data_IF_603761479793
#
_entry.id   IF_603761479793
#
_cell.length_a   1.000
_cell.length_b   1.000
_cell.length_c   1.000
_cell.angle_alpha   90.00
_cell.angle_beta   90.00
_cell.angle_gamma   90.00
#
_symmetry.space_group_name_H-M   'P 1'
#
loop_
_entity.id
_entity.type
_entity.pdbx_description
1 polymer ?
#
# COMPACT_ATOMS: atom_id res chain seq x y z
N UNK A 1 -5.29 -29.51 4.41
CA UNK A 1 -5.94 -28.23 4.86
C UNK A 1 -7.17 -28.05 4.31
N UNK A 2 -7.76 -27.59 5.40
CA UNK A 2 -9.15 -27.41 4.99
C UNK A 2 -9.85 -26.51 4.23
N UNK A 3 -9.54 -26.60 3.24
CA UNK A 3 -10.18 -25.05 1.80
C UNK A 3 -11.63 -25.56 2.00
N UNK A 4 -12.47 -25.44 3.13
CA UNK A 4 -13.63 -25.18 2.98
C UNK A 4 -13.90 -24.07 3.90
N UNK A 5 -14.10 -23.02 3.03
CA UNK A 5 -14.82 -21.86 3.45
C UNK A 5 -16.16 -21.68 3.17
N UNK A 6 -16.70 -21.33 4.91
CA UNK A 6 -18.43 -20.85 4.86
C UNK A 6 -18.41 -19.63 4.65
N UNK A 7 -19.31 -19.08 4.26
CA UNK A 7 -19.58 -17.84 3.94
C UNK A 7 -20.98 -17.41 4.44
N UNK A 8 -21.62 -16.29 5.07
CA UNK A 8 -22.74 -16.17 5.96
C UNK A 8 -23.06 -15.24 4.51
N UNK A 9 -24.73 -15.12 4.27
CA UNK A 9 -24.96 -14.23 3.77
C UNK A 9 -24.83 -13.25 3.18
N UNK A 10 -24.48 -11.89 3.99
CA UNK A 10 -23.65 -10.42 3.37
C UNK A 10 -22.62 -11.08 2.44
N UNK A 11 -21.63 -11.93 2.99
CA UNK A 11 -20.27 -12.26 2.35
C UNK A 11 -20.85 -12.64 1.16
N UNK A 12 -21.45 -13.80 1.00
CA UNK A 12 -21.88 -14.22 -0.53
C UNK A 12 -22.42 -13.37 -1.28
N UNK A 13 -23.56 -12.52 -0.96
CA UNK A 13 -24.17 -11.08 -1.47
C UNK A 13 -22.80 -10.16 -2.36
N UNK A 14 -22.12 -9.76 -1.12
CA UNK A 14 -20.92 -9.20 -1.33
C UNK A 14 -20.01 -9.90 -2.96
N UNK A 15 -19.56 -11.10 -2.19
CA UNK A 15 -19.16 -11.97 -2.87
C UNK A 15 -19.21 -12.16 -5.05
N UNK A 16 -20.75 -12.13 -5.16
CA UNK A 16 -21.74 -12.14 -5.97
C UNK A 16 -21.42 -10.68 -6.55
N UNK A 17 -21.34 -9.29 -5.91
CA UNK A 17 -21.59 -8.48 -6.85
C UNK A 17 -20.31 -7.80 -7.07
N UNK A 18 -19.11 -8.02 -6.11
CA UNK A 18 -17.67 -7.88 -6.69
C UNK A 18 -17.64 -8.83 -7.67
N UNK A 19 -17.69 -10.08 -7.87
CA UNK A 19 -17.11 -11.20 -8.97
C UNK A 19 -17.84 -10.43 -10.75
N UNK A 20 -19.10 -10.21 -10.33
CA UNK A 20 -19.84 -9.42 -11.45
C UNK A 20 -19.17 -8.06 -11.80
N UNK A 21 -19.51 -7.36 -10.89
CA UNK A 21 -19.07 -5.63 -11.16
C UNK A 21 -17.89 -4.59 -10.94
N UNK A 22 -16.95 -5.48 -10.28
CA UNK A 22 -15.69 -4.43 -9.95
C UNK A 22 -14.81 -4.83 -10.94
N UNK A 23 -14.26 -3.52 -10.96
CA UNK A 23 -13.50 -2.83 -12.32
C UNK A 23 -12.02 -3.40 -12.41
N UNK A 24 -11.48 -4.22 -11.58
CA UNK A 24 -10.23 -4.96 -11.41
C UNK A 24 -10.49 -6.35 -11.91
N UNK A 25 -10.27 -7.15 -12.51
CA UNK A 25 -10.58 -8.02 -13.51
C UNK A 25 -10.25 -9.36 -11.95
N UNK A 26 -8.68 -9.23 -11.57
CA UNK A 26 -8.24 -9.89 -10.70
C UNK A 26 -9.01 -10.11 -9.58
N UNK A 27 -9.73 -9.08 -8.79
CA UNK A 27 -10.83 -8.88 -7.97
C UNK A 27 -12.02 -9.79 -8.65
N UNK A 28 -12.37 -9.50 -9.77
CA UNK A 28 -13.17 -10.66 -10.18
C UNK A 28 -12.97 -12.14 -10.07
N UNK A 29 -11.50 -12.68 -10.02
CA UNK A 29 -12.11 -13.65 -10.20
C UNK A 29 -11.86 -14.14 -9.25
N UNK A 30 -10.89 -13.50 -8.15
CA UNK A 30 -11.05 -13.55 -6.64
C UNK A 30 -12.40 -13.96 -6.21
N UNK A 31 -13.26 -13.20 -6.19
CA UNK A 31 -14.20 -13.24 -6.12
C UNK A 31 -15.31 -14.65 -6.29
N UNK A 32 -14.59 -15.10 -7.65
CA UNK A 32 -15.70 -16.29 -8.50
C UNK A 32 -15.01 -17.29 -7.92
N UNK A 33 -13.78 -17.39 -7.41
CA UNK A 33 -12.85 -18.40 -7.28
C UNK A 33 -13.28 -18.73 -5.75
N UNK A 34 -13.64 -17.88 -4.39
CA UNK A 34 -14.26 -18.03 -3.42
C UNK A 34 -16.06 -18.47 -3.04
N UNK A 35 -16.29 -17.66 -4.45
CA UNK A 35 -17.86 -18.51 -4.58
C UNK A 35 -17.91 -20.34 -4.75
N UNK A 36 -16.81 -20.67 -5.38
CA UNK A 36 -16.67 -21.65 -6.28
C UNK A 36 -16.12 -22.95 -4.38
N UNK A 37 -15.22 -22.45 -4.17
CA UNK A 37 -14.94 -22.98 -2.91
C UNK A 37 -15.89 -23.57 -1.72
N UNK A 38 -16.71 -22.14 -1.39
CA UNK A 38 -17.75 -22.15 -0.67
C UNK A 38 -19.16 -23.39 -1.19
N UNK A 39 -19.16 -23.47 -2.55
CA UNK A 39 -19.62 -24.50 -3.07
C UNK A 39 -19.22 -25.99 -2.74
N UNK A 40 -18.14 -25.75 -2.26
CA UNK A 40 -17.14 -26.88 -2.21
C UNK A 40 -16.30 -27.81 -3.42
N UNK A 41 -16.38 -27.02 -4.65
CA UNK A 41 -15.12 -27.11 -5.44
C UNK A 41 -14.05 -27.10 -4.79
N UNK A 42 -12.75 -28.38 -5.06
CA UNK A 42 -11.43 -28.34 -5.32
C UNK A 42 -10.39 -27.41 -5.72
N UNK A 43 -9.66 -26.91 -5.11
CA UNK A 43 -8.69 -25.78 -5.51
C UNK A 43 -7.76 -26.37 -7.04
N UNK A 44 -7.75 -27.27 -7.29
CA UNK A 44 -7.57 -27.81 -8.77
C UNK A 44 -8.57 -27.59 -9.68
N UNK A 45 -9.59 -27.47 -9.43
CA UNK A 45 -10.54 -27.84 -10.07
C UNK A 45 -10.87 -26.08 -10.59
N UNK A 46 -11.08 -25.48 -9.46
CA UNK A 46 -11.11 -23.82 -9.58
C UNK A 46 -9.90 -23.70 -10.78
N UNK A 47 -8.42 -23.89 -10.20
CA UNK A 47 -7.27 -23.13 -11.01
C UNK A 47 -7.51 -23.58 -12.33
N UNK A 48 -7.66 -24.62 -12.92
CA UNK A 48 -8.83 -25.21 -14.12
C UNK A 48 -9.80 -23.84 -14.73
N UNK A 49 -10.74 -23.60 -13.79
CA UNK A 49 -11.86 -22.97 -14.31
C UNK A 49 -11.42 -21.29 -14.76
N UNK A 50 -10.28 -20.87 -13.20
CA UNK A 50 -10.12 -19.46 -13.72
C UNK A 50 -8.53 -19.32 -14.16
N UNK A 51 -8.20 -20.22 -14.78
CA UNK A 51 -6.69 -20.43 -15.18
C UNK A 51 -5.55 -19.83 -14.26
N UNK A 52 -6.06 -19.71 -13.18
CA UNK A 52 -4.68 -19.15 -11.79
C UNK A 52 -3.69 -20.43 -11.66
N UNK A 53 -3.11 -19.98 -11.04
CA UNK A 53 -2.40 -21.23 -10.44
C UNK A 53 -2.84 -21.78 -8.76
N UNK A 54 -2.72 -23.61 -8.94
CA UNK A 54 -3.57 -23.70 -7.49
C UNK A 54 -2.73 -23.05 -5.69
N UNK A 55 -1.42 -22.89 -6.24
CA UNK A 55 -0.62 -21.72 -5.24
C UNK A 55 -1.60 -20.43 -4.94
N UNK A 56 -1.77 -19.92 -6.01
CA UNK A 56 -2.91 -18.90 -5.87
C UNK A 56 -4.25 -18.76 -5.57
N UNK A 57 -4.41 -20.01 -5.83
CA UNK A 57 -5.78 -20.59 -5.21
C UNK A 57 -5.59 -20.49 -3.70
N UNK A 58 -4.66 -21.51 -3.12
CA UNK A 58 -4.85 -21.33 -1.52
C UNK A 58 -3.78 -20.22 -1.23
N UNK A 59 -3.36 -19.25 -1.57
CA UNK A 59 -3.10 -17.99 -1.79
C UNK A 59 -4.66 -17.27 -0.64
N UNK A 60 -5.28 -17.50 -1.87
CA UNK A 60 -6.93 -16.37 -1.65
C UNK A 60 -7.47 -17.02 -0.53
N UNK A 61 -7.38 -18.45 -0.15
CA UNK A 61 -8.26 -19.24 1.06
C UNK A 61 -7.06 -18.27 2.25
N UNK A 62 -5.85 -18.50 2.20
CA UNK A 62 -5.39 -17.68 3.48
C UNK A 62 -6.03 -16.27 3.94
N UNK A 63 -5.37 -15.43 2.51
CA UNK A 63 -6.03 -13.88 2.55
C UNK A 63 -7.07 -13.51 2.72
N UNK A 64 -8.27 -14.81 2.60
CA UNK A 64 -9.58 -14.77 3.25
C UNK A 64 -10.14 -14.83 4.95
N UNK A 65 -9.19 -15.97 5.11
CA UNK A 65 -9.06 -16.38 6.66
C UNK A 65 -8.42 -14.93 7.67
N UNK A 66 -7.49 -14.56 7.06
CA UNK A 66 -6.58 -13.18 7.75
C UNK A 66 -7.57 -12.23 7.93
N UNK A 67 -8.05 -11.88 6.63
CA UNK A 67 -8.27 -10.69 6.42
C UNK A 67 -9.95 -10.46 5.73
N UNK A 68 -10.71 -11.72 5.68
CA UNK A 68 -11.90 -11.79 4.88
C UNK A 68 -12.09 -10.79 3.54
N UNK A 69 -13.44 -10.03 3.10
CA UNK A 69 -13.37 -9.41 1.94
C UNK A 69 -12.32 -8.56 1.81
N UNK A 70 -11.55 -7.80 3.23
CA UNK A 70 -10.60 -6.85 2.83
C UNK A 70 -9.79 -7.57 1.97
N UNK A 71 -9.19 -8.29 2.40
CA UNK A 71 -8.13 -9.48 2.17
C UNK A 71 -8.08 -9.23 0.18
N UNK A 72 -9.15 -9.23 -0.24
CA UNK A 72 -9.66 -9.50 -1.56
C UNK A 72 -9.68 -8.28 -2.82
N UNK A 73 -9.81 -6.70 -1.88
CA UNK A 73 -9.86 -5.86 -2.46
C UNK A 73 -8.63 -5.28 -2.32
N UNK A 74 -7.43 -6.01 -1.60
CA UNK A 74 -6.05 -5.67 -1.57
C UNK A 74 -5.27 -5.32 -3.31
N UNK A 75 -4.94 -4.59 -4.01
CA UNK A 75 -4.65 -4.32 -5.20
C UNK A 75 -3.22 -4.76 -4.99
N UNK A 76 -2.28 -4.85 -6.10
CA UNK A 76 -1.55 -5.08 -6.17
C UNK A 76 -0.20 -4.78 -4.65
N UNK A 77 0.74 -5.65 -4.11
CA UNK A 77 1.32 -4.98 -3.36
C UNK A 77 2.88 -4.65 -4.12
N UNK A 78 3.09 -4.23 -4.68
CA UNK A 78 3.88 -3.89 -5.56
C UNK A 78 4.30 -2.23 -5.92
N UNK A 79 5.94 -1.63 -5.45
CA UNK A 79 6.12 -0.33 -5.60
C UNK A 79 7.68 -0.75 -4.88
N UNK A 80 8.30 0.45 -5.29
CA UNK A 80 9.37 0.68 -4.92
C UNK A 80 9.69 1.11 -3.64
N UNK A 81 10.19 0.14 -2.51
CA UNK A 81 10.41 0.02 -1.19
C UNK A 81 10.70 2.20 -1.05
N UNK A 82 10.26 2.60 -0.05
CA UNK A 82 10.40 4.13 0.55
C UNK A 82 11.55 3.91 1.05
N UNK A 83 12.56 5.08 0.32
CA UNK A 83 13.82 5.11 -0.13
C UNK A 83 14.34 5.64 1.58
N UNK A 84 13.82 5.91 2.27
CA UNK A 84 13.68 6.49 3.76
C UNK A 84 13.52 5.52 4.93
N UNK A 85 14.12 4.95 5.52
CA UNK A 85 13.52 4.44 6.69
C UNK A 85 12.38 5.11 7.68
N UNK A 86 11.88 4.50 8.60
CA UNK A 86 10.83 5.26 9.36
C UNK A 86 11.57 6.32 10.71
N UNK A 87 12.49 5.98 10.84
CA UNK A 87 13.21 6.27 11.97
C UNK A 87 13.89 7.90 11.30
N UNK A 88 14.53 7.75 9.98
CA UNK A 88 15.24 9.01 9.02
C UNK A 88 13.60 9.95 8.96
N UNK A 89 12.95 9.39 8.11
CA UNK A 89 11.47 10.34 8.13
C UNK A 89 11.22 10.98 9.65
N UNK A 90 10.95 10.40 10.85
CA UNK A 90 10.71 11.22 12.28
C UNK A 90 11.98 12.14 12.62
N UNK A 91 13.37 11.94 11.97
CA UNK A 91 14.17 12.84 12.20
C UNK A 91 13.77 13.96 11.64
N UNK A 92 14.01 13.70 9.89
CA UNK A 92 13.62 14.89 9.20
C UNK A 92 12.62 16.08 9.94
N UNK A 93 11.29 14.96 10.33
CA UNK A 93 10.16 16.14 10.54
C UNK A 93 10.42 16.76 11.92
N UNK A 94 11.16 15.97 12.91
CA UNK A 94 11.48 16.80 14.14
C UNK A 94 12.37 18.04 13.82
N UNK A 95 13.20 17.81 12.48
CA UNK A 95 14.33 19.20 12.05
C UNK A 95 13.23 20.23 11.51
N UNK A 96 12.36 19.73 10.61
CA UNK A 96 11.54 20.26 10.16
C UNK A 96 10.53 21.24 10.47
N UNK A 97 10.23 20.61 12.25
CA UNK A 97 9.36 21.40 13.05
C UNK A 97 10.07 22.40 13.76
N UNK A 98 11.53 22.16 14.05
CA UNK A 98 12.16 22.93 15.54
C UNK A 98 12.52 24.55 14.50
N UNK A 99 12.74 24.32 13.42
CA UNK A 99 13.21 25.55 12.51
C UNK A 99 12.47 25.64 11.21
N UNK A 100 12.55 26.82 10.84
CA UNK A 100 12.01 27.12 9.42
C UNK A 100 13.73 27.14 8.13
N UNK A 101 13.84 25.65 8.48
CA UNK A 101 15.09 25.13 7.11
C UNK A 101 14.68 25.07 5.69
N UNK A 102 15.85 24.81 5.05
CA UNK A 102 15.92 24.66 3.44
C UNK A 102 15.76 23.09 3.11
N UNK A 103 15.33 22.81 2.37
CA UNK A 103 15.40 21.34 2.21
C UNK A 103 16.50 20.47 2.26
N UNK A 104 17.47 21.27 1.67
CA UNK A 104 19.02 20.93 2.01
C UNK A 104 19.61 20.91 3.17
N UNK A 105 18.92 21.95 4.21
CA UNK A 105 19.69 22.08 5.54
C UNK A 105 18.90 20.74 6.10
N UNK A 106 17.57 20.50 6.13
CA UNK A 106 16.62 19.19 6.54
C UNK A 106 18.17 18.16 6.34
N UNK A 107 18.18 17.79 5.04
CA UNK A 107 18.75 16.73 4.56
C UNK A 107 20.06 16.50 5.38
N UNK A 108 20.90 18.12 5.04
CA UNK A 108 21.93 17.46 5.95
C UNK A 108 22.07 16.85 7.51
N UNK A 109 20.81 17.97 8.42
CA UNK A 109 20.66 17.28 9.78
C UNK A 109 20.10 15.69 9.95
N UNK A 110 19.40 15.03 8.57
CA UNK A 110 19.26 13.83 8.85
C UNK A 110 20.69 12.97 8.46
N UNK A 111 21.96 13.34 7.64
CA UNK A 111 23.21 13.21 6.96
C UNK A 111 23.48 12.88 8.17
N UNK A 112 23.54 13.62 9.35
CA UNK A 112 24.48 13.93 10.51
C UNK A 112 24.12 12.88 11.24
N UNK A 113 23.19 12.55 11.55
CA UNK A 113 22.63 11.19 12.22
C UNK A 113 22.46 9.95 11.75
N UNK A 114 22.16 9.91 10.51
CA UNK A 114 22.39 8.48 9.85
C UNK A 114 23.01 8.25 8.99
N UNK A 115 23.62 8.80 8.12
CA UNK A 115 24.63 9.07 7.08
C UNK A 115 23.93 9.42 6.04
N UNK A 116 24.52 9.12 4.82
CA UNK A 116 24.46 9.77 3.71
C UNK A 116 22.73 9.22 3.53
N UNK A 117 22.39 10.48 2.61
CA UNK A 117 20.86 9.99 2.22
C UNK A 117 20.34 9.56 1.31
N UNK A 118 19.56 8.02 1.61
CA UNK A 118 19.34 7.22 -0.03
C UNK A 118 18.52 7.70 -0.84
N UNK A 119 18.18 9.37 -0.75
CA UNK A 119 17.17 10.10 -1.69
C UNK A 119 17.78 10.59 -2.64
N UNK A 120 16.57 11.66 -3.27
CA UNK A 120 17.03 12.92 -3.77
C UNK A 120 16.22 13.68 -2.85
N UNK A 121 16.38 14.86 -3.02
CA UNK A 121 16.10 16.40 -1.96
C UNK A 121 14.46 16.15 -2.56
N UNK A 122 14.21 16.06 -3.89
CA UNK A 122 12.70 15.79 -4.06
C UNK A 122 12.04 14.68 -3.46
N UNK A 123 12.45 13.58 -3.46
CA UNK A 123 12.28 12.77 -2.30
C UNK A 123 11.48 12.72 -1.29
N UNK A 124 12.87 13.62 -0.19
CA UNK A 124 12.52 14.30 0.87
C UNK A 124 11.55 15.16 1.08
N UNK A 125 11.28 15.95 0.40
CA UNK A 125 9.94 17.36 -0.35
C UNK A 125 8.60 16.40 0.34
N UNK A 126 8.60 15.32 -0.93
CA UNK A 126 7.61 14.49 -1.23
C UNK A 126 7.27 13.60 0.29
N UNK A 127 7.80 13.23 0.86
CA UNK A 127 8.19 11.98 2.10
C UNK A 127 7.36 12.99 3.18
N UNK A 128 8.08 14.43 3.01
CA UNK A 128 7.47 14.97 4.32
C UNK A 128 6.00 15.70 4.23
N UNK A 129 5.84 15.95 2.78
CA UNK A 129 4.30 16.34 2.35
C UNK A 129 3.56 15.49 2.96
N UNK A 130 3.99 14.02 2.35
CA UNK A 130 2.94 12.87 2.90
C UNK A 130 2.58 12.60 4.29
N UNK A 131 3.93 13.44 5.60
CA UNK A 131 3.71 13.83 7.44
C UNK A 131 2.83 14.99 6.88
N UNK A 132 2.28 15.74 6.25
CA UNK A 132 1.88 16.88 6.40
C UNK A 132 2.71 18.46 6.31
N UNK A 133 3.81 18.27 6.36
CA UNK A 133 4.09 19.42 6.11
C UNK A 133 5.00 19.57 4.89
N UNK A 134 3.78 20.90 4.52
CA UNK A 134 3.74 21.58 3.47
C UNK A 134 4.90 22.71 3.60
N UNK A 135 6.07 22.78 2.69
CA UNK A 135 7.14 23.51 2.52
C UNK A 135 6.47 24.75 1.70
N UNK A 136 5.97 26.31 2.31
CA UNK A 136 5.64 27.03 2.12
C UNK A 136 7.00 28.03 1.32
N UNK A 137 7.25 28.20 0.13
CA UNK A 137 8.74 29.16 -0.05
C UNK A 137 8.64 30.68 0.89
N UNK A 138 9.46 30.95 1.84
CA UNK A 138 9.56 31.93 1.84
C UNK A 138 10.16 32.75 0.50
N UNK A 139 9.06 33.89 -0.01
CA UNK A 139 9.41 34.72 -0.60
C UNK A 139 10.15 35.87 0.20
N UNK A 140 11.57 35.43 -0.25
CA UNK A 140 12.67 36.69 0.74
C UNK A 140 12.32 38.14 -0.13
N UNK A 141 11.23 38.86 -0.07
CA UNK A 141 11.94 39.90 -0.72
C UNK A 141 12.96 40.80 -0.27
N UNK A 142 13.93 40.77 -0.93
CA UNK A 142 15.04 41.60 -0.99
C UNK A 142 14.66 43.09 -1.09
N UNK A 143 14.87 43.71 0.04
CA UNK A 143 14.52 45.33 -0.15
C UNK A 143 16.36 45.73 -0.89
N UNK A 144 15.60 46.08 -2.16
CA UNK A 144 17.04 46.92 -2.42
C UNK A 144 17.74 47.92 -2.11
N UNK A 145 18.64 47.55 -1.01
CA UNK A 145 19.37 48.74 -0.12
C UNK A 145 20.33 49.59 -1.28
N UNK A 146 19.70 50.74 -0.94
CA UNK A 146 20.37 51.97 -2.20
C UNK A 146 21.83 52.30 -1.86
#
# INVERSE_FOLDING_TARGET
>A
MKSKIVLSEPERITLQQLALNHQHRDVRTRGTGLLMLARGLKPRQIAVETGCSVRVIYNWVHTWHDFGIAGLLGGHAGGRYPAMTSEMIATAVEIACSESLTLARIAQGVEEKHGPLPCTLETLAKTLKKQGITYKRARLSLKKTR
#
